data_IF_593078497802
#
_entry.id   IF_593078497802
#
_cell.length_a   1.000
_cell.length_b   1.000
_cell.length_c   1.000
_cell.angle_alpha   90.00
_cell.angle_beta   90.00
_cell.angle_gamma   90.00
#
_symmetry.space_group_name_H-M   'P 1'
#
loop_
_entity.id
_entity.type
_entity.pdbx_description
1 polymer ?
#
# COMPACT_ATOMS: atom_id res chain seq x y z
N UNK A 1 19.50 3.69 -39.55
CA UNK A 1 19.28 3.35 -39.04
C UNK A 1 18.83 2.94 -38.17
N UNK A 2 18.93 2.88 -37.69
CA UNK A 2 18.41 2.43 -37.16
C UNK A 2 18.08 1.55 -37.02
N UNK A 3 17.83 1.32 -36.00
CA UNK A 3 17.69 0.62 -35.64
C UNK A 3 18.31 0.15 -34.41
N UNK A 4 18.28 0.08 -34.09
CA UNK A 4 18.88 -0.08 -33.24
C UNK A 4 18.02 -0.08 -32.30
N UNK A 5 17.29 0.12 -32.43
CA UNK A 5 17.01 0.19 -31.44
C UNK A 5 16.92 -1.18 -31.02
N UNK A 6 17.73 -2.11 -30.91
CA UNK A 6 17.99 -2.90 -30.46
C UNK A 6 18.74 -2.98 -29.82
N UNK A 7 18.85 -2.82 -28.97
CA UNK A 7 19.89 -2.92 -27.85
C UNK A 7 20.62 -4.09 -27.94
N UNK A 8 22.04 -3.56 -27.82
CA UNK A 8 22.43 -4.53 -28.55
C UNK A 8 22.15 -5.28 -27.28
N UNK A 9 22.92 -6.67 -27.24
CA UNK A 9 22.74 -7.52 -26.79
C UNK A 9 21.42 -8.19 -26.08
N UNK A 10 20.09 -7.22 -26.80
CA UNK A 10 19.28 -7.86 -26.60
C UNK A 10 18.38 -8.38 -27.07
N UNK A 11 18.30 -9.62 -25.95
CA UNK A 11 17.53 -10.44 -27.39
C UNK A 11 15.41 -10.36 -26.72
N UNK A 12 15.51 -10.00 -27.86
CA UNK A 12 13.83 -9.39 -28.23
C UNK A 12 12.69 -10.67 -27.20
N UNK A 13 13.00 -11.71 -27.11
CA UNK A 13 12.31 -12.57 -26.60
C UNK A 13 12.68 -12.69 -25.39
N UNK A 14 13.83 -12.50 -24.61
CA UNK A 14 13.55 -12.73 -22.98
C UNK A 14 13.55 -11.10 -22.56
N UNK A 15 13.42 -9.85 -23.26
CA UNK A 15 12.97 -8.54 -23.15
C UNK A 15 11.72 -8.80 -22.42
N UNK A 16 11.08 -9.36 -23.76
CA UNK A 16 9.52 -9.14 -23.44
C UNK A 16 9.01 -10.46 -22.29
N UNK A 17 9.85 -11.40 -22.20
CA UNK A 17 9.50 -12.38 -20.98
C UNK A 17 9.22 -11.66 -19.73
N UNK A 18 10.84 -10.56 -19.37
CA UNK A 18 11.21 -9.79 -18.44
C UNK A 18 10.02 -8.71 -18.29
N UNK A 19 9.16 -8.22 -19.32
CA UNK A 19 8.30 -7.37 -19.13
C UNK A 19 7.01 -7.69 -19.34
N UNK A 20 6.67 -8.95 -19.36
CA UNK A 20 5.35 -9.52 -18.88
C UNK A 20 4.93 -9.99 -17.67
N UNK A 21 6.40 -10.23 -17.03
CA UNK A 21 6.26 -10.52 -15.33
C UNK A 21 5.95 -9.00 -14.88
N UNK A 22 4.20 -9.44 -14.35
CA UNK A 22 4.39 -8.24 -13.26
C UNK A 22 4.91 -8.75 -12.57
N UNK A 23 5.20 -7.53 -10.99
CA UNK A 23 5.66 -7.17 -10.08
C UNK A 23 4.68 -8.27 -8.65
N UNK A 24 4.64 -8.84 -7.85
CA UNK A 24 4.28 -9.14 -7.13
C UNK A 24 3.23 -7.98 -6.37
N UNK A 25 2.27 -8.06 -6.29
CA UNK A 25 1.48 -7.15 -5.14
C UNK A 25 1.01 -7.40 -3.98
N UNK A 26 0.73 -6.26 -3.17
CA UNK A 26 0.56 -6.83 -1.63
C UNK A 26 -1.05 -5.68 -1.53
N UNK A 27 -1.46 -6.45 -0.52
CA UNK A 27 -2.70 -5.60 -0.06
C UNK A 27 -2.31 -5.21 1.46
N UNK A 28 -1.99 -3.85 1.87
CA UNK A 28 -1.76 -3.16 2.86
C UNK A 28 -3.20 -3.15 3.66
N UNK A 29 -3.32 -3.27 4.83
CA UNK A 29 -4.39 -3.28 5.60
C UNK A 29 -4.15 -2.91 7.05
N UNK A 30 -4.77 -1.97 7.35
CA UNK A 30 -5.09 -1.91 8.83
C UNK A 30 -5.72 -2.79 9.84
N UNK A 31 -5.57 -2.58 11.06
CA UNK A 31 -6.22 -3.34 12.04
C UNK A 31 -6.97 -2.74 13.03
N UNK A 32 -8.12 -2.86 13.60
CA UNK A 32 -8.71 -2.43 14.69
C UNK A 32 -7.63 -2.51 15.86
N UNK A 33 -7.82 -1.78 16.74
CA UNK A 33 -7.49 -1.83 18.50
C UNK A 33 -8.50 -0.85 19.18
N UNK A 34 -8.09 -0.59 20.58
CA UNK A 34 -9.06 0.01 21.55
C UNK A 34 -9.00 1.52 21.49
N UNK A 35 -7.28 1.77 21.09
CA UNK A 35 -7.16 3.03 21.80
C UNK A 35 -6.96 4.43 20.25
N UNK A 36 -6.86 3.53 19.34
CA UNK A 36 -6.46 4.89 18.24
C UNK A 36 -7.40 5.41 17.83
N UNK A 37 -7.69 6.40 18.12
CA UNK A 37 -8.68 7.22 17.30
C UNK A 37 -8.81 7.08 16.08
N UNK A 38 -10.32 7.17 15.77
CA UNK A 38 -11.25 7.35 14.63
C UNK A 38 -10.33 8.29 13.34
N UNK A 39 -10.87 9.85 14.28
CA UNK A 39 -9.95 10.96 13.49
C UNK A 39 -8.47 10.78 13.06
N UNK A 40 -7.76 10.31 13.57
CA UNK A 40 -6.25 9.50 13.10
C UNK A 40 -6.24 8.45 12.17
N UNK A 41 -6.76 7.52 12.11
CA UNK A 41 -7.41 6.57 11.11
C UNK A 41 -7.60 7.44 9.67
N UNK A 42 -8.75 8.18 10.06
CA UNK A 42 -9.21 8.90 8.71
C UNK A 42 -7.68 9.71 8.54
N UNK A 43 -7.10 10.65 8.97
CA UNK A 43 -6.17 10.93 8.69
C UNK A 43 -5.15 10.70 7.76
N UNK A 44 -4.54 9.12 8.40
CA UNK A 44 -3.43 8.10 7.80
C UNK A 44 -3.94 7.84 6.21
N UNK A 45 -5.62 7.58 6.54
CA UNK A 45 -6.00 6.87 5.04
C UNK A 45 -6.26 8.65 3.79
N UNK A 46 -6.59 9.20 4.51
CA UNK A 46 -6.22 10.27 3.48
C UNK A 46 -4.57 11.02 2.74
N UNK A 47 -3.82 10.71 4.59
CA UNK A 47 -2.48 11.45 4.22
C UNK A 47 -1.70 10.89 3.60
N UNK A 48 -1.40 9.09 3.86
CA UNK A 48 -0.50 8.38 3.15
C UNK A 48 -1.37 7.77 1.93
N UNK A 49 -2.67 7.26 2.47
CA UNK A 49 -3.31 6.38 1.20
C UNK A 49 -3.76 7.12 -0.07
N UNK A 50 -3.85 8.61 0.45
CA UNK A 50 -4.64 9.18 -0.85
C UNK A 50 -6.15 8.95 -0.85
N UNK A 51 -6.98 8.33 0.32
CA UNK A 51 -7.88 8.34 0.50
C UNK A 51 -9.01 9.61 0.30
N UNK A 52 -10.21 9.90 -0.44
CA UNK A 52 -11.18 10.95 0.05
C UNK A 52 -11.62 11.05 1.01
N UNK A 53 -12.34 12.00 1.77
CA UNK A 53 -12.63 11.45 2.72
C UNK A 53 -13.65 10.30 2.85
N UNK A 54 -15.12 10.48 1.75
CA UNK A 54 -16.04 9.05 1.73
C UNK A 54 -14.91 7.90 1.81
N UNK A 55 -14.11 7.94 0.66
CA UNK A 55 -13.49 6.32 0.87
C UNK A 55 -12.54 6.16 2.17
N UNK A 56 -12.33 7.29 2.95
CA UNK A 56 -11.21 6.98 4.10
C UNK A 56 -12.45 6.51 5.09
N UNK A 57 -13.41 7.35 5.06
CA UNK A 57 -14.74 6.93 5.82
C UNK A 57 -15.12 5.39 5.80
N UNK A 58 -15.83 5.03 4.50
CA UNK A 58 -15.97 3.45 4.29
C UNK A 58 -14.54 2.79 4.80
N UNK A 59 -13.71 2.76 4.87
CA UNK A 59 -12.39 1.96 4.90
C UNK A 59 -12.35 2.12 6.53
N UNK A 60 -12.32 3.37 6.76
CA UNK A 60 -12.19 3.18 8.77
C UNK A 60 -13.82 2.62 9.61
N UNK A 61 -14.21 2.40 9.01
CA UNK A 61 -15.51 1.58 9.29
C UNK A 61 -15.87 0.37 9.22
N UNK A 62 -14.68 0.07 8.01
CA UNK A 62 -14.99 -1.84 7.94
C UNK A 62 -13.73 -2.08 8.92
N UNK A 63 -13.09 -0.86 9.10
CA UNK A 63 -11.77 -1.42 10.39
C UNK A 63 -12.46 -1.93 11.39
N UNK A 64 -13.48 -0.77 11.98
CA UNK A 64 -14.10 -0.71 13.33
C UNK A 64 -15.04 -2.02 13.29
N UNK A 65 -16.15 -1.96 12.21
CA UNK A 65 -16.77 -3.34 12.30
C UNK A 65 -16.50 -4.81 12.07
N UNK A 66 -15.12 -4.89 11.14
CA UNK A 66 -14.29 -6.08 10.93
C UNK A 66 -13.30 -6.34 11.19
N UNK A 67 -12.54 -5.27 11.56
CA UNK A 67 -11.13 -5.52 12.61
C UNK A 67 -10.29 -5.35 11.36
N UNK A 68 -10.75 -4.99 10.17
CA UNK A 68 -9.46 -4.94 9.04
C UNK A 68 -9.76 -4.48 8.05
N UNK A 69 -9.51 -3.18 7.48
CA UNK A 69 -9.90 -2.69 6.54
C UNK A 69 -8.41 -2.58 5.23
N UNK A 70 -9.05 -2.91 3.90
CA UNK A 70 -7.94 -2.76 2.59
C UNK A 70 -7.49 -1.49 2.40
N UNK A 71 -6.67 -0.55 2.55
CA UNK A 71 -6.23 0.54 2.32
C UNK A 71 -5.48 0.60 0.80
N UNK A 72 -5.45 -0.35 0.19
CA UNK A 72 -5.20 -0.63 -1.34
C UNK A 72 -3.82 -1.51 -1.65
N UNK A 73 -3.81 -1.63 -2.68
CA UNK A 73 -3.01 -2.70 -3.44
C UNK A 73 -1.58 -2.39 -4.09
N UNK A 74 -0.38 -2.32 -3.79
CA UNK A 74 0.93 -1.89 -4.05
C UNK A 74 1.95 -3.48 -4.36
N UNK A 75 2.68 -2.43 -5.26
CA UNK A 75 4.35 -3.07 -5.53
C UNK A 75 5.26 -3.39 -3.55
N UNK A 76 5.63 -4.73 -3.68
CA UNK A 76 6.22 -4.62 -2.28
C UNK A 76 6.97 -3.22 -1.70
N UNK A 77 7.57 -2.71 -2.97
CA UNK A 77 8.63 -1.67 -1.99
C UNK A 77 7.66 -0.67 -1.89
N UNK A 78 6.36 0.10 -2.36
CA UNK A 78 5.59 1.00 -1.89
C UNK A 78 4.90 0.69 -0.42
N UNK A 79 4.57 -0.62 -1.01
CA UNK A 79 3.55 -1.15 0.66
C UNK A 79 4.42 -1.12 1.90
N UNK A 80 5.67 -1.38 1.76
CA UNK A 80 6.49 -1.52 2.91
C UNK A 80 6.70 -0.83 3.33
N UNK A 81 6.80 0.68 2.14
CA UNK A 81 7.20 2.34 2.74
C UNK A 81 5.86 2.40 3.26
N UNK A 82 4.68 2.50 2.89
CA UNK A 82 3.33 2.62 3.20
C UNK A 82 3.23 2.14 4.73
N UNK A 83 3.49 0.97 5.21
CA UNK A 83 3.50 0.15 6.50
C UNK A 83 4.49 1.05 7.21
N UNK A 84 5.61 1.61 7.38
CA UNK A 84 6.15 2.09 8.02
C UNK A 84 6.01 4.05 8.38
N UNK A 85 5.64 4.38 7.17
CA UNK A 85 5.26 5.32 7.51
C UNK A 85 4.03 5.46 8.29
N UNK A 86 3.01 4.27 8.32
CA UNK A 86 2.07 4.29 9.23
C UNK A 86 2.32 4.33 10.51
N UNK A 87 3.05 3.33 10.93
CA UNK A 87 3.71 2.74 11.98
C UNK A 87 4.96 4.00 12.72
N UNK A 88 5.06 5.07 11.84
CA UNK A 88 6.23 6.00 12.25
C UNK A 88 4.87 6.75 12.66
N UNK A 89 4.16 7.31 12.08
CA UNK A 89 3.69 7.89 12.23
C UNK A 89 2.38 8.13 13.59
N UNK A 90 1.95 6.75 13.81
CA UNK A 90 1.39 6.13 14.98
C UNK A 90 1.95 6.28 16.09
N UNK A 91 3.42 5.54 16.34
CA UNK A 91 4.58 5.99 16.60
C UNK A 91 4.44 7.61 17.54
N UNK A 92 4.56 8.69 17.11
CA UNK A 92 4.48 9.93 17.07
C UNK A 92 3.52 10.33 18.13
N UNK A 93 2.48 9.40 17.07
CA UNK A 93 1.03 10.02 18.51
C UNK A 93 0.84 8.98 19.86
N UNK A 94 1.65 8.39 19.82
CA UNK A 94 1.56 7.12 21.11
C UNK A 94 -0.10 6.29 20.69
N UNK A 95 -0.23 5.73 19.75
CA UNK A 95 -0.89 4.96 18.97
C UNK A 95 -0.26 3.63 18.55
N UNK A 96 -1.31 2.54 19.27
CA UNK A 96 -0.55 1.37 18.64
C UNK A 96 -1.46 1.06 17.04
N UNK A 97 -1.69 1.79 16.28
CA UNK A 97 -2.28 0.77 15.22
C UNK A 97 -1.48 0.40 14.33
N UNK A 98 -1.71 -0.46 14.09
CA UNK A 98 -0.92 -1.80 13.20
C UNK A 98 -1.30 -1.58 11.44
N UNK A 99 -0.33 -1.63 11.19
CA UNK A 99 -1.06 -1.94 9.45
C UNK A 99 0.34 -3.11 9.12
N UNK A 100 -0.28 -3.76 7.77
CA UNK A 100 0.52 -4.84 8.03
C UNK A 100 0.39 -5.07 6.27
N UNK A 101 1.04 -6.08 5.57
CA UNK A 101 0.90 -6.47 4.21
C UNK A 101 0.79 -7.86 3.88
N UNK A 102 0.12 -7.72 3.06
CA UNK A 102 0.15 -9.50 2.71
C UNK A 102 0.03 -9.52 1.35
N UNK A 103 0.73 -10.58 0.38
CA UNK A 103 0.48 -11.00 -1.20
C UNK A 103 -0.76 -11.29 -1.30
N UNK A 104 -0.94 -10.37 -2.88
CA UNK A 104 -2.33 -10.73 -3.11
C UNK A 104 -2.38 -12.08 -3.99
#
# INVERSE_FOLDING_TARGET
MTEPIEAPGSDPGLLVEDQLQEPRQFKVLLHNDDYTSMDFVMEILMNVFGKTEAEAFSIMMSVHEKGIGLCGIYTAEVAETKVQLVHQMAKARSFPLRCSMEEV
#
